data_IF_632858559681
#
_entry.id   IF_632858559681
#
_cell.length_a   1.000
_cell.length_b   1.000
_cell.length_c   1.000
_cell.angle_alpha   90.00
_cell.angle_beta   90.00
_cell.angle_gamma   90.00
#
_symmetry.space_group_name_H-M   'P 1'
#
loop_
_entity.id
_entity.type
_entity.pdbx_description
1 polymer ?
#
# COMPACT_ATOMS: atom_id res chain seq x y z
N UNK A 1 5.83 -13.20 -16.28
CA UNK A 1 5.95 -13.60 -14.90
C UNK A 1 7.31 -13.85 -14.47
N UNK A 2 7.58 -12.91 -13.42
CA UNK A 2 9.25 -12.93 -12.88
C UNK A 2 8.97 -14.72 -12.02
N UNK A 3 10.23 -15.36 -12.29
CA UNK A 3 9.78 -16.80 -12.09
C UNK A 3 10.20 -17.26 -10.37
N UNK A 4 9.86 -16.28 -9.95
CA UNK A 4 9.95 -15.86 -8.24
C UNK A 4 8.96 -15.38 -7.76
N UNK A 5 7.37 -15.32 -8.82
CA UNK A 5 6.29 -15.05 -7.92
C UNK A 5 5.62 -16.39 -7.53
N UNK A 6 5.36 -16.90 -6.36
CA UNK A 6 5.16 -17.95 -5.89
C UNK A 6 3.99 -17.54 -4.55
N UNK A 7 3.00 -17.20 -5.35
CA UNK A 7 1.46 -16.74 -3.96
C UNK A 7 1.67 -17.48 -2.54
N UNK A 8 1.85 -18.70 -2.85
CA UNK A 8 1.88 -19.71 -1.67
C UNK A 8 3.10 -18.95 -0.83
N UNK A 9 3.79 -18.30 -0.89
CA UNK A 9 5.25 -17.98 0.16
C UNK A 9 5.40 -16.54 0.22
N UNK A 10 4.30 -16.08 0.02
CA UNK A 10 4.02 -14.07 0.51
C UNK A 10 4.01 -14.09 1.99
N UNK A 11 4.80 -13.08 2.44
CA UNK A 11 4.36 -13.08 3.70
C UNK A 11 3.31 -12.06 4.03
N UNK A 12 3.32 -12.03 5.50
CA UNK A 12 1.79 -11.17 6.02
C UNK A 12 2.43 -9.83 5.71
N UNK A 13 2.36 -9.53 4.97
CA UNK A 13 2.86 -7.76 4.51
C UNK A 13 2.16 -7.02 3.70
N UNK A 14 1.69 -5.88 4.26
CA UNK A 14 0.99 -5.34 3.11
C UNK A 14 2.07 -3.93 2.96
N UNK A 15 2.02 -3.71 1.13
CA UNK A 15 3.37 -2.76 1.05
C UNK A 15 2.72 -1.58 0.71
N UNK A 16 2.97 -0.12 0.93
CA UNK A 16 2.81 0.93 0.56
C UNK A 16 4.33 1.47 -0.04
N UNK A 17 4.11 1.82 -1.21
CA UNK A 17 5.27 3.10 -2.18
C UNK A 17 4.80 4.46 -2.34
N UNK A 18 5.13 5.08 -1.82
CA UNK A 18 4.78 6.72 -1.64
C UNK A 18 5.67 7.62 -1.23
N UNK A 19 5.97 8.70 -1.44
CA UNK A 19 6.52 9.68 -1.06
C UNK A 19 5.59 10.43 0.11
N UNK A 20 6.24 11.12 1.01
CA UNK A 20 5.54 11.83 2.16
C UNK A 20 4.88 13.31 1.65
N UNK A 21 3.44 12.59 0.99
CA UNK A 21 3.01 14.05 0.18
C UNK A 21 1.17 13.61 0.52
N UNK A 22 0.59 14.80 0.74
CA UNK A 22 -1.01 14.42 1.34
C UNK A 22 -1.64 13.69 0.23
N UNK A 23 -1.51 14.16 -1.19
CA UNK A 23 -2.08 13.17 -2.22
C UNK A 23 -1.99 11.86 -2.75
N UNK A 24 -0.65 11.22 -1.72
CA UNK A 24 -0.59 10.00 -1.79
C UNK A 24 -1.56 8.64 -1.09
N UNK A 25 -1.80 9.71 -0.01
CA UNK A 25 -2.95 9.33 0.78
C UNK A 25 -2.44 8.36 2.27
N UNK A 26 -1.24 8.07 2.33
CA UNK A 26 -0.80 7.32 3.30
C UNK A 26 -1.36 7.46 4.81
N UNK A 27 -2.03 8.72 5.32
CA UNK A 27 -2.61 9.02 6.39
C UNK A 27 -4.01 8.23 6.25
N UNK A 28 -4.76 8.15 4.92
CA UNK A 28 -6.04 6.95 4.86
C UNK A 28 -5.67 5.88 5.37
N UNK A 29 -4.37 5.28 4.58
CA UNK A 29 -4.06 3.52 5.36
C UNK A 29 -3.61 3.80 6.76
N UNK A 30 -3.10 4.34 7.09
CA UNK A 30 -2.69 4.50 8.92
C UNK A 30 -4.00 4.64 9.56
N UNK A 31 -4.56 5.32 9.12
CA UNK A 31 -5.77 5.60 9.85
C UNK A 31 -6.83 3.88 9.43
N UNK A 32 -6.83 3.39 8.92
CA UNK A 32 -7.04 1.94 8.40
C UNK A 32 -6.56 0.57 8.98
N UNK A 33 -4.79 1.29 9.17
CA UNK A 33 -4.34 -0.10 9.69
C UNK A 33 -4.68 -0.77 11.04
N UNK A 34 -5.16 -0.21 12.16
CA UNK A 34 -5.81 -0.74 13.77
C UNK A 34 -6.51 -1.88 13.10
N UNK A 35 -7.71 -1.43 12.03
CA UNK A 35 -8.36 -2.55 11.77
C UNK A 35 -8.18 -3.43 10.97
N UNK A 36 -7.03 -3.26 10.05
CA UNK A 36 -7.07 -4.39 8.74
C UNK A 36 -5.36 -4.99 9.44
N UNK A 37 -4.68 -4.81 10.70
CA UNK A 37 -3.86 -5.77 11.35
C UNK A 37 -4.33 -6.10 12.27
N UNK A 38 -5.70 -5.86 13.50
CA UNK A 38 -6.77 -6.55 13.87
C UNK A 38 -6.85 -8.08 13.10
N UNK A 39 -7.42 -7.84 12.20
CA UNK A 39 -8.36 -8.32 11.08
C UNK A 39 -7.25 -9.69 10.59
N UNK A 40 -6.19 -9.06 10.10
CA UNK A 40 -5.09 -9.47 9.48
C UNK A 40 -3.70 -10.04 9.72
N UNK A 41 -3.74 -9.71 10.79
CA UNK A 41 -2.56 -10.02 11.56
C UNK A 41 -1.39 -9.46 10.53
N UNK A 42 -1.02 -8.59 9.65
CA UNK A 42 -0.25 -8.59 8.78
C UNK A 42 1.15 -7.19 9.47
N UNK A 43 1.44 -7.02 8.51
CA UNK A 43 2.81 -6.07 8.87
C UNK A 43 2.85 -4.88 8.14
N UNK A 44 2.69 -3.87 7.77
CA UNK A 44 3.10 -2.17 7.09
C UNK A 44 4.02 -1.92 6.82
N UNK A 45 4.71 -2.27 5.39
CA UNK A 45 5.87 -2.05 4.80
C UNK A 45 5.69 -0.58 4.49
N UNK A 46 6.16 0.67 4.88
CA UNK A 46 6.32 1.95 4.06
C UNK A 46 7.30 2.50 3.86
N UNK A 47 7.41 2.20 2.27
CA UNK A 47 8.64 1.92 1.43
C UNK A 47 8.56 4.21 0.68
N UNK A 48 9.24 4.84 0.49
CA UNK A 48 9.56 5.92 0.50
C UNK A 48 8.83 7.05 1.19
N UNK A 49 8.59 7.20 2.27
CA UNK A 49 8.50 8.06 3.29
C UNK A 49 9.05 8.34 4.48
N UNK A 50 9.70 9.12 4.96
CA UNK A 50 10.60 9.75 5.72
C UNK A 50 10.10 8.75 7.17
N UNK A 51 10.98 8.12 8.21
CA UNK A 51 10.29 7.61 9.07
C UNK A 51 9.66 8.34 10.12
N UNK A 52 10.44 9.61 10.07
CA UNK A 52 9.87 10.53 11.16
C UNK A 52 8.51 11.04 11.13
N UNK A 53 8.65 11.35 9.58
CA UNK A 53 6.92 11.77 9.21
C UNK A 53 6.10 11.20 9.38
N UNK A 54 6.20 9.46 9.35
CA UNK A 54 5.64 8.55 9.37
C UNK A 54 5.18 8.38 10.98
N UNK A 55 6.05 8.70 11.43
CA UNK A 55 5.83 8.75 13.40
C UNK A 55 5.46 9.89 13.59
N UNK A 56 5.23 10.93 13.31
CA UNK A 56 4.61 12.08 13.43
C UNK A 56 3.16 12.17 12.90
N UNK A 57 2.31 11.41 11.54
CA UNK A 57 1.25 11.26 11.30
C UNK A 57 0.51 10.01 12.30
N UNK A 58 1.47 9.11 12.64
CA UNK A 58 0.57 8.52 13.80
C UNK A 58 0.44 8.98 15.52
N UNK A 59 1.30 10.44 15.63
CA UNK A 59 1.01 11.37 16.76
C UNK A 59 0.04 11.68 16.59
N UNK A 60 -0.38 12.46 14.90
CA UNK A 60 -0.88 13.53 15.04
C UNK A 60 -2.57 12.89 15.21
N UNK A 61 -3.01 11.56 14.55
CA UNK A 61 -3.86 10.86 14.55
C UNK A 61 -4.04 10.41 15.83
N UNK A 62 -3.14 9.86 16.43
CA UNK A 62 -3.71 9.05 17.62
C UNK A 62 -3.77 7.66 17.01
N UNK A 63 -2.35 7.27 16.33
CA UNK A 63 -3.23 5.48 15.95
C UNK A 63 -1.49 4.87 16.41
N UNK A 64 -2.26 3.95 16.64
CA UNK A 64 -1.13 2.96 17.21
C UNK A 64 -0.02 2.78 16.02
N UNK A 65 1.01 2.53 16.59
CA UNK A 65 2.45 2.04 15.55
C UNK A 65 2.69 0.85 15.39
N UNK A 66 1.91 -0.19 16.15
CA UNK A 66 2.02 -1.48 15.95
C UNK A 66 2.05 -2.29 14.86
N UNK A 67 3.14 -2.70 14.48
CA UNK A 67 3.35 -3.58 12.81
C UNK A 67 3.33 -2.84 11.66
N UNK A 68 3.87 -1.59 12.05
CA UNK A 68 4.39 -0.63 10.94
C UNK A 68 6.04 -0.75 10.73
N UNK A 69 6.60 -0.83 9.98
CA UNK A 69 7.82 -0.59 9.23
C UNK A 69 7.85 0.18 8.38
N UNK A 70 8.86 1.52 9.08
CA UNK A 70 9.03 2.83 7.57
C UNK A 70 10.13 2.68 7.48
N UNK A 71 10.50 2.32 5.86
CA UNK A 71 11.52 1.76 5.48
C UNK A 71 12.61 3.00 5.15
N UNK A 72 11.87 4.35 4.67
CA UNK A 72 12.42 5.59 4.63
C UNK A 72 12.36 4.62 2.55
N UNK A 73 13.56 5.78 2.00
CA UNK A 73 13.89 5.45 0.91
C UNK A 73 14.55 4.59 0.66
N UNK A 74 14.08 3.56 -0.90
CA UNK A 74 15.06 1.84 -0.80
C UNK A 74 15.19 2.33 -1.82
N UNK A 75 16.15 1.33 -2.46
CA UNK A 75 16.77 1.18 -3.74
C UNK A 75 15.38 0.40 -4.40
N UNK A 76 15.83 0.20 -5.95
CA UNK A 76 14.60 0.02 -6.82
C UNK A 76 14.17 -1.21 -6.62
N UNK A 77 15.68 -2.70 -6.69
CA UNK A 77 15.71 -4.18 -6.06
C UNK A 77 14.97 -4.21 -4.43
N UNK A 78 15.30 -3.66 -3.95
CA UNK A 78 14.52 -3.39 -2.00
C UNK A 78 13.07 -3.37 -2.66
N UNK A 79 12.61 -2.32 -2.97
CA UNK A 79 11.25 -2.18 -3.30
C UNK A 79 10.56 -3.05 -3.93
N UNK A 80 11.43 -3.98 -5.11
CA UNK A 80 11.16 -5.15 -5.89
C UNK A 80 10.96 -6.54 -4.82
N UNK A 81 11.88 -6.38 -4.48
CA UNK A 81 12.22 -7.65 -3.16
C UNK A 81 10.43 -7.77 -2.23
N UNK A 82 10.55 -6.16 -1.68
CA UNK A 82 9.32 -6.18 -0.96
C UNK A 82 8.00 -6.46 -1.34
N UNK A 83 7.80 -5.80 -2.31
CA UNK A 83 6.63 -5.83 -3.59
C UNK A 83 6.53 -7.83 -4.03
N UNK A 84 7.77 -8.43 -4.59
CA UNK A 84 7.23 -9.96 -4.48
C UNK A 84 6.80 -10.65 -3.56
N UNK A 85 7.84 -10.22 -2.09
CA UNK A 85 6.82 -11.24 -1.33
C UNK A 85 5.94 -10.28 -0.51
N UNK A 86 4.97 -9.25 -0.87
CA UNK A 86 4.01 -8.96 -0.04
C UNK A 86 2.96 -9.27 -0.65
N UNK A 87 1.80 -9.96 0.78
CA UNK A 87 0.61 -10.22 -0.08
C UNK A 87 -0.94 -9.15 -0.66
N UNK A 88 0.01 -8.10 -0.53
CA UNK A 88 -0.47 -6.94 -1.13
C UNK A 88 -0.15 -5.67 -1.30
N UNK A 89 -0.47 -4.71 -2.33
CA UNK A 89 0.39 -3.99 -2.61
C UNK A 89 -0.90 -2.42 -2.07
N UNK A 90 -0.85 -1.63 -1.66
CA UNK A 90 -1.86 -0.31 -1.26
C UNK A 90 -1.60 1.13 -1.80
N UNK A 91 -2.68 1.57 -2.72
CA UNK A 91 -2.24 2.56 -2.84
C UNK A 91 -3.36 3.90 -2.83
N UNK A 92 -3.35 4.06 -1.65
CA UNK A 92 -4.44 4.72 -1.04
C UNK A 92 -4.87 6.65 -1.33
N UNK A 93 -4.40 6.66 -2.93
CA UNK A 93 -4.30 8.24 -3.60
C UNK A 93 -5.58 8.65 -3.80
N UNK A 94 -5.51 9.94 -3.09
CA UNK A 94 -6.40 10.86 -3.03
C UNK A 94 -6.88 11.70 -4.30
N UNK A 95 -5.11 11.59 -5.29
CA UNK A 95 -6.01 12.31 -6.66
C UNK A 95 -4.50 12.60 -7.28
N UNK A 96 -4.33 13.08 -8.52
CA UNK A 96 -3.74 13.79 -9.27
C UNK A 96 -2.52 13.01 -9.70
N UNK A 97 -2.74 11.50 -10.02
CA UNK A 97 -2.21 10.19 -10.34
C UNK A 97 -2.68 10.01 -11.77
N UNK A 98 -0.90 10.18 -12.51
CA UNK A 98 -1.03 9.99 -13.71
C UNK A 98 -1.61 8.78 -14.60
N UNK A 99 -0.61 8.20 -14.87
CA UNK A 99 -0.81 6.58 -15.16
C UNK A 99 -0.40 5.29 -13.94
N UNK A 100 -0.35 5.75 -12.82
CA UNK A 100 -0.51 5.05 -11.67
C UNK A 100 0.59 3.85 -11.72
N UNK A 101 2.15 4.43 -12.32
CA UNK A 101 3.21 3.66 -12.31
C UNK A 101 3.52 2.89 -11.53
N UNK A 102 3.43 3.11 -9.87
CA UNK A 102 3.55 2.50 -8.86
C UNK A 102 2.62 0.86 -8.69
N UNK A 103 1.36 1.08 -10.13
CA UNK A 103 0.40 0.18 -9.81
C UNK A 103 0.99 -0.60 -10.83
N UNK A 104 1.65 -0.59 -11.69
CA UNK A 104 2.42 -1.15 -12.87
C UNK A 104 3.30 -2.09 -12.42
N UNK A 105 4.45 -1.46 -11.37
CA UNK A 105 5.42 -2.42 -10.56
C UNK A 105 4.88 -3.38 -9.66
N UNK A 106 3.88 -3.02 -8.95
CA UNK A 106 2.89 -4.14 -8.46
C UNK A 106 2.48 -5.51 -9.04
N UNK A 107 1.71 -4.71 -10.91
CA UNK A 107 1.27 -6.13 -11.87
C UNK A 107 2.71 -7.08 -12.15
N UNK A 108 3.90 -6.06 -12.58
CA UNK A 108 5.38 -6.72 -12.86
C UNK A 108 5.46 -7.57 -11.79
N UNK A 109 4.68 -7.96 -10.78
CA UNK A 109 5.53 -8.42 -9.58
C UNK A 109 4.05 -9.31 -9.35
N UNK A 110 3.48 -9.55 -9.96
CA UNK A 110 2.09 -10.42 -9.62
C UNK A 110 1.71 -10.10 -8.16
N UNK A 111 1.48 -8.94 -7.90
CA UNK A 111 1.21 -8.29 -6.64
C UNK A 111 -0.02 -7.65 -6.54
N UNK A 112 -0.95 -8.14 -5.56
CA UNK A 112 -2.71 -7.90 -5.93
C UNK A 112 -2.56 -6.67 -5.20
N UNK A 113 -3.32 -5.96 -6.02
CA UNK A 113 -3.28 -4.02 -5.81
C UNK A 113 -4.53 -4.02 -5.01
N UNK A 114 -4.89 -2.95 -4.21
CA UNK A 114 -5.78 -2.24 -3.68
C UNK A 114 -5.54 -1.06 -4.01
N UNK A 115 -6.37 -0.38 -4.56
CA UNK A 115 -5.78 0.79 -4.73
C UNK A 115 -7.07 2.14 -4.82
N UNK A 116 -7.06 3.40 -4.58
CA UNK A 116 -8.51 4.42 -5.11
C UNK A 116 -9.01 4.53 -6.20
N UNK A 117 -10.05 4.80 -6.20
CA UNK A 117 -10.95 4.79 -7.41
C UNK A 117 -11.19 6.14 -7.87
N UNK A 118 -9.67 6.64 -8.34
CA UNK A 118 -9.36 7.82 -8.99
C UNK A 118 -8.97 8.07 -10.70
N UNK A 119 -9.23 8.81 -11.48
CA UNK A 119 -9.51 8.85 -12.71
C UNK A 119 -8.04 7.78 -13.16
N UNK A 120 -6.69 8.40 -12.49
CA UNK A 120 -5.36 7.71 -13.11
C UNK A 120 -4.97 6.29 -12.59
N UNK A 121 -6.18 5.63 -11.93
CA UNK A 121 -5.88 4.08 -11.55
C UNK A 121 -6.50 3.21 -12.02
N UNK A 122 -7.78 4.19 -12.40
CA UNK A 122 -9.20 3.12 -13.31
C UNK A 122 -8.41 2.85 -14.46
N UNK A 123 -7.61 3.75 -15.26
CA UNK A 123 -7.33 3.03 -16.42
C UNK A 123 -6.51 2.12 -17.00
N UNK A 124 -5.97 1.53 -15.25
CA UNK A 124 -4.52 0.28 -15.46
C UNK A 124 -5.09 -0.69 -14.71
N UNK A 125 -6.55 -0.31 -13.76
CA UNK A 125 -7.15 -1.48 -12.38
C UNK A 125 -8.12 -1.82 -13.53
N UNK A 126 -8.10 -3.57 -13.52
CA UNK A 126 -9.06 -4.49 -13.56
C UNK A 126 -10.08 -5.10 -12.48
N UNK A 127 -11.16 -5.85 -12.56
CA UNK A 127 -11.25 -7.00 -11.51
C UNK A 127 -10.57 -7.81 -11.35
N UNK A 128 -9.53 -8.85 -11.99
CA UNK A 128 -8.63 -9.35 -12.69
C UNK A 128 -7.43 -9.18 -11.61
N UNK A 129 -6.98 -7.70 -11.44
CA UNK A 129 -5.57 -6.89 -11.01
C UNK A 129 -5.73 -6.60 -9.53
N UNK A 130 -6.85 -6.39 -9.51
CA UNK A 130 -6.86 -5.79 -7.93
C UNK A 130 -8.42 -4.95 -7.66
N UNK A 131 -8.69 -4.60 -6.55
CA UNK A 131 -9.56 -3.86 -5.66
C UNK A 131 -9.88 -2.24 -6.09
N UNK A 132 -10.37 -1.86 -6.49
CA UNK A 132 -10.98 -0.07 -6.11
C UNK A 132 -11.65 0.45 -5.06
N UNK A 133 -11.30 1.27 -4.39
CA UNK A 133 -11.98 1.32 -3.03
C UNK A 133 -12.55 3.40 -3.43
N UNK A 134 -13.37 3.47 -2.46
CA UNK A 134 -13.27 5.31 -2.27
C UNK A 134 -12.29 6.07 -1.75
N UNK A 135 -11.50 7.45 -2.31
CA UNK A 135 -10.83 8.01 -1.99
C UNK A 135 -11.37 8.61 -0.70
N UNK A 136 -10.59 8.48 0.57
CA UNK A 136 -10.09 8.89 1.67
C UNK A 136 -11.09 8.37 2.54
N UNK A 137 -11.16 6.94 2.15
CA UNK A 137 -12.27 6.16 2.88
C UNK A 137 -11.73 5.37 3.87
N UNK A 138 -10.90 5.25 5.10
CA UNK A 138 -10.35 4.18 6.09
C UNK A 138 -10.90 3.12 6.45
N UNK A 139 -12.20 3.23 6.23
CA UNK A 139 -13.35 1.99 6.25
C UNK A 139 -13.45 0.77 5.27
N UNK A 140 -13.72 1.75 4.57
CA UNK A 140 -13.72 0.96 2.83
C UNK A 140 -12.40 0.29 2.42
N UNK A 141 -11.17 0.92 2.62
CA UNK A 141 -9.66 0.34 2.38
C UNK A 141 -9.47 -0.72 3.38
N UNK A 142 -9.60 -0.62 4.90
CA UNK A 142 -9.74 -1.82 5.18
C UNK A 142 -10.78 -2.83 5.26
N UNK A 143 -11.72 -2.87 4.72
CA UNK A 143 -12.58 -4.13 3.96
C UNK A 143 -12.10 -4.56 2.77
N UNK A 144 -11.44 -3.80 2.35
CA UNK A 144 -10.65 -4.40 0.56
C UNK A 144 -9.70 -5.42 1.12
N UNK A 145 -8.89 -5.05 2.37
CA UNK A 145 -7.63 -5.81 2.70
C UNK A 145 -7.70 -7.05 3.67
N UNK A 146 -8.91 -6.74 4.21
CA UNK A 146 -9.65 -8.04 5.67
C UNK A 146 -9.71 -9.43 4.46
#
# INVERSE_FOLDING_TARGET
MPELADPGRRENAIVFVGRHEPRKGLQVLLRAWPEIRRQTGARLRVLGADPLQVRLLLTRHRIPDGGIDALGFVSEQERTDELLRAKAFVAPSLGGESFGMVLTEAFACATPVVASDIPGYRDVMTTETGVLVPPDDPRALAQAIA
#
